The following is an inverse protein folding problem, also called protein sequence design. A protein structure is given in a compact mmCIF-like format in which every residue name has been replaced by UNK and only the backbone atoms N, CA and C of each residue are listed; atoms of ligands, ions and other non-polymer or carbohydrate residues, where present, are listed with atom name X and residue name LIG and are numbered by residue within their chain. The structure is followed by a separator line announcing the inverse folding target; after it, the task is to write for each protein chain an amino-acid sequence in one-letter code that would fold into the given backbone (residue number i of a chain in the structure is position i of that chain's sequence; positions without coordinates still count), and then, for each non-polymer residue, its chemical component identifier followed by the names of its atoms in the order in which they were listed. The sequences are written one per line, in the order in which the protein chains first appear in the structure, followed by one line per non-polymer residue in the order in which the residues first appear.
data_IF_062045647872
#
_entry.id   IF_062045647872
#
_cell.length_a   1.000
_cell.length_b   1.000
_cell.length_c   1.000
_cell.angle_alpha   90.00
_cell.angle_beta   90.00
_cell.angle_gamma   90.00
#
_symmetry.space_group_name_H-M   'P 1'
#
loop_
_entity.id
_entity.type
_entity.pdbx_description
1 polymer ?
#
# COMPACT_ATOMS: atom_id res chain seq x y z
N UNK A 1 1.52 1.66 17.15
CA UNK A 1 1.77 0.16 17.52
C UNK A 1 1.42 -0.19 18.80
N UNK A 2 0.00 0.88 19.57
CA UNK A 2 -0.50 0.80 20.46
C UNK A 2 -2.01 -0.10 20.32
N UNK A 3 -1.87 -0.40 18.45
CA UNK A 3 -3.18 -1.01 18.48
C UNK A 3 -3.19 -1.95 17.52
N UNK A 4 -1.62 -2.05 17.08
CA UNK A 4 -1.72 -3.21 16.05
C UNK A 4 -0.17 -3.93 16.41
N UNK A 5 -0.22 -5.12 16.85
CA UNK A 5 0.80 -6.01 17.30
C UNK A 5 1.88 -6.90 16.24
N UNK A 6 2.88 -6.92 16.56
CA UNK A 6 4.00 -7.52 15.56
C UNK A 6 3.70 -9.01 15.54
N UNK A 7 2.84 -9.27 16.29
CA UNK A 7 2.18 -11.47 15.96
C UNK A 7 1.13 -11.19 14.95
N UNK A 8 -0.06 -10.34 15.81
CA UNK A 8 -0.91 -10.12 14.30
C UNK A 8 -0.44 -9.73 12.89
N UNK A 9 0.45 -8.37 12.42
CA UNK A 9 1.39 -8.73 11.51
C UNK A 9 1.87 -9.90 10.44
N UNK A 10 2.41 -10.51 11.89
CA UNK A 10 3.31 -11.91 11.15
C UNK A 10 2.43 -12.83 10.88
N UNK A 11 1.18 -13.23 11.39
CA UNK A 11 -0.11 -13.93 11.08
C UNK A 11 -0.48 -13.57 9.92
N UNK A 12 -1.04 -12.40 9.49
CA UNK A 12 -1.60 -11.76 8.34
C UNK A 12 -0.69 -11.90 6.97
N UNK A 13 1.13 -11.74 7.27
CA UNK A 13 1.69 -12.47 6.32
C UNK A 13 1.44 -13.22 5.65
N UNK A 14 1.45 -14.36 7.00
CA UNK A 14 2.08 -15.85 6.68
C UNK A 14 0.61 -16.27 6.05
N UNK A 15 -0.43 -15.96 6.26
CA UNK A 15 -2.23 -16.03 6.09
C UNK A 15 -2.14 -15.78 4.35
N UNK A 16 -1.36 -14.83 4.40
CA UNK A 16 -1.33 -14.30 2.64
C UNK A 16 -0.73 -14.96 1.87
N UNK A 17 0.47 -15.30 2.32
CA UNK A 17 0.98 -16.29 1.49
C UNK A 17 0.55 -17.88 1.34
N UNK A 18 0.11 -18.23 2.51
CA UNK A 18 -0.78 -19.55 2.42
C UNK A 18 -1.91 -19.37 1.37
N UNK A 19 -2.97 -18.34 1.17
CA UNK A 19 -3.58 -18.05 0.38
C UNK A 19 -3.18 -18.28 -1.48
N UNK A 20 -2.03 -17.53 -1.43
CA UNK A 20 -1.33 -17.19 -2.71
C UNK A 20 -0.86 -18.84 -3.00
N UNK A 21 -0.43 -19.40 -2.13
CA UNK A 21 0.18 -21.10 -2.76
C UNK A 21 -0.89 -21.58 -2.96
N UNK A 22 -2.14 -21.39 -2.16
CA UNK A 22 -3.53 -22.24 -2.34
C UNK A 22 -3.95 -21.91 -4.10
N UNK A 23 -4.08 -20.28 -3.99
CA UNK A 23 -4.34 -19.97 -5.55
C UNK A 23 -3.64 -20.83 -6.41
N UNK A 24 -2.35 -21.07 -6.38
CA UNK A 24 -1.54 -21.39 -7.50
C UNK A 24 -2.14 -22.88 -7.65
N UNK A 25 -2.15 -23.88 -6.52
CA UNK A 25 -2.52 -25.17 -6.87
C UNK A 25 -4.14 -24.97 -7.40
N UNK A 26 -4.88 -23.88 -7.25
CA UNK A 26 -6.31 -24.17 -7.70
C UNK A 26 -6.20 -24.11 -8.90
N UNK A 27 -4.84 -22.92 -9.70
CA UNK A 27 -5.06 -22.62 -11.28
C UNK A 27 -4.22 -23.97 -11.82
N UNK A 28 -3.34 -24.58 -10.84
CA UNK A 28 -2.54 -25.94 -11.76
C UNK A 28 -3.87 -26.87 -12.04
N UNK A 29 -4.93 -27.35 -10.79
CA UNK A 29 -5.77 -28.13 -11.20
C UNK A 29 -6.82 -27.58 -11.72
N UNK A 30 -7.26 -27.03 -12.01
CA UNK A 30 -8.63 -26.34 -13.21
C UNK A 30 -8.49 -26.86 -14.07
N UNK A 31 -10.29 -27.45 -14.76
CA UNK A 31 -10.32 -28.16 -16.05
C UNK A 31 -10.27 -27.03 -17.26
N UNK A 32 -10.51 -26.01 -16.72
CA UNK A 32 -11.34 -24.81 -17.74
C UNK A 32 -10.53 -23.96 -18.49
N UNK A 33 -9.00 -23.74 -17.97
CA UNK A 33 -8.07 -22.93 -18.83
C UNK A 33 -7.12 -23.88 -19.48
N UNK A 34 -6.58 -23.67 -20.65
CA UNK A 34 -5.64 -24.37 -21.04
C UNK A 34 -3.92 -23.36 -20.38
N UNK A 35 -2.99 -24.76 -20.82
CA UNK A 35 -1.89 -24.65 -20.40
C UNK A 35 -1.18 -23.26 -20.61
N UNK A 36 -1.28 -22.71 -21.57
CA UNK A 36 -0.72 -21.11 -21.55
C UNK A 36 -1.14 -20.00 -20.76
N UNK A 37 -2.54 -20.46 -20.24
CA UNK A 37 -3.59 -19.45 -19.67
C UNK A 37 -3.15 -19.61 -18.08
N UNK A 38 -2.45 -20.91 -17.81
CA UNK A 38 -2.38 -21.50 -16.05
C UNK A 38 -0.83 -20.82 -16.13
N UNK A 39 0.06 -20.60 -17.13
CA UNK A 39 1.35 -20.31 -16.64
C UNK A 39 1.37 -19.18 -16.91
N UNK A 40 0.82 -17.94 -17.50
CA UNK A 40 0.46 -16.23 -17.45
C UNK A 40 0.04 -16.16 -15.90
N UNK A 41 -1.22 -16.96 -15.31
CA UNK A 41 -1.59 -16.84 -14.20
C UNK A 41 -0.93 -16.81 -13.31
N UNK A 42 0.13 -18.12 -13.33
CA UNK A 42 0.97 -18.18 -12.07
C UNK A 42 1.79 -17.24 -12.19
N UNK A 43 2.32 -17.03 -13.22
CA UNK A 43 3.63 -15.75 -13.18
C UNK A 43 3.37 -14.11 -12.90
N UNK A 44 1.59 -14.28 -12.64
CA UNK A 44 1.27 -12.77 -12.77
C UNK A 44 0.94 -12.96 -10.71
N UNK A 45 0.50 -14.39 -10.15
CA UNK A 45 1.01 -14.69 -8.72
C UNK A 45 2.13 -14.58 -8.29
N UNK A 46 2.91 -15.10 -9.16
CA UNK A 46 4.44 -14.61 -8.51
C UNK A 46 4.96 -13.47 -8.80
N UNK A 47 4.39 -12.85 -9.42
CA UNK A 47 4.59 -11.32 -9.51
C UNK A 47 3.77 -10.31 -8.56
N UNK A 48 3.01 -10.82 -7.96
CA UNK A 48 2.56 -9.75 -6.75
C UNK A 48 3.07 -9.45 -5.61
N UNK A 49 2.64 -8.50 -5.01
CA UNK A 49 2.88 -8.00 -3.95
C UNK A 49 2.22 -8.02 -2.83
N UNK A 50 2.35 -7.80 -1.68
CA UNK A 50 1.34 -7.79 -0.70
C UNK A 50 1.96 -6.79 -0.09
N UNK A 51 0.64 -5.92 0.58
CA UNK A 51 1.29 -4.21 1.63
C UNK A 51 0.44 -4.80 2.81
N UNK A 52 0.72 -5.36 3.88
CA UNK A 52 0.09 -5.85 5.23
C UNK A 52 0.28 -4.69 6.65
N UNK A 53 -0.56 -3.88 6.92
CA UNK A 53 -0.59 -3.32 8.54
C UNK A 53 -0.26 -2.08 7.85
N UNK A 54 1.08 -1.67 7.96
CA UNK A 54 2.11 -0.19 7.15
C UNK A 54 2.85 -0.05 6.98
N UNK A 55 3.43 0.78 5.58
CA UNK A 55 4.14 1.00 5.29
C UNK A 55 5.44 1.40 6.28
N UNK A 56 6.97 1.03 6.35
CA UNK A 56 8.15 1.53 7.12
C UNK A 56 8.34 3.05 7.37
N UNK A 57 8.18 3.49 5.68
CA UNK A 57 8.14 4.94 6.14
C UNK A 57 7.46 6.41 6.76
N UNK A 58 6.26 5.33 7.54
CA UNK A 58 5.62 6.64 8.34
C UNK A 58 6.80 6.41 9.44
N UNK A 59 7.38 5.22 10.11
CA UNK A 59 8.43 6.09 11.25
C UNK A 59 9.90 6.46 10.82
N UNK A 60 9.64 6.76 9.73
CA UNK A 60 10.73 7.53 8.96
C UNK A 60 10.68 9.36 9.00
N UNK A 61 11.63 9.67 10.45
CA UNK A 61 11.11 10.67 10.27
C UNK A 61 11.74 11.98 9.68
N UNK A 62 12.86 11.56 8.72
CA UNK A 62 13.45 12.42 7.84
C UNK A 62 12.91 12.48 6.76
N UNK A 63 11.66 11.09 6.03
CA UNK A 63 10.93 11.30 5.01
C UNK A 63 10.14 12.32 5.51
N UNK A 64 9.35 11.80 6.22
CA UNK A 64 8.42 12.69 7.45
C UNK A 64 8.70 14.28 6.74
N UNK A 65 9.41 14.58 7.56
CA UNK A 65 9.98 16.20 7.47
C UNK A 65 10.02 16.06 6.21
N UNK A 66 10.16 15.78 5.17
CA UNK A 66 10.71 16.24 4.00
C UNK A 66 8.90 16.19 3.07
N UNK A 67 8.41 15.37 3.42
CA UNK A 67 7.07 15.19 3.04
C UNK A 67 6.29 16.42 3.32
N UNK A 68 6.49 16.68 4.88
CA UNK A 68 5.95 18.51 4.90
C UNK A 68 6.43 19.82 4.72
N UNK A 69 7.56 19.29 4.25
CA UNK A 69 8.76 20.76 4.14
C UNK A 69 8.48 22.11 3.73
N UNK A 70 8.24 22.86 4.49
CA UNK A 70 7.45 24.14 4.21
C UNK A 70 5.84 24.04 4.72
N UNK A 71 5.20 23.57 5.34
CA UNK A 71 3.87 23.58 6.03
C UNK A 71 4.43 23.80 7.33
N UNK A 72 3.50 25.42 7.26
CA UNK A 72 2.94 25.77 8.73
C UNK A 72 1.88 25.52 9.41
N UNK A 73 1.99 25.09 10.79
CA UNK A 73 0.56 24.76 11.36
C UNK A 73 0.47 25.64 12.56
N UNK A 74 -0.83 26.03 12.40
CA UNK A 74 -0.94 27.30 13.91
C UNK A 74 -2.19 26.46 14.43
N UNK A 75 -2.54 26.66 15.66
CA UNK A 75 -3.35 25.90 16.64
C UNK A 75 -4.79 26.74 16.45
N UNK A 76 -4.57 28.10 16.06
CA UNK A 76 -5.35 29.47 16.28
C UNK A 76 -6.16 29.17 14.44
N UNK A 77 -5.28 28.76 13.91
CA UNK A 77 -5.73 28.90 12.18
C UNK A 77 -6.04 27.88 12.11
N UNK A 78 -6.91 26.96 12.11
CA UNK A 78 -8.22 25.81 11.08
C UNK A 78 -8.14 26.10 9.66
N UNK A 79 -8.92 26.60 9.26
CA UNK A 79 -9.00 27.21 7.69
C UNK A 79 -7.60 27.59 7.09
N UNK A 80 -6.33 28.27 7.60
CA UNK A 80 -5.58 28.05 6.82
C UNK A 80 -4.47 27.20 6.74
N UNK A 81 -4.50 26.06 7.87
CA UNK A 81 -3.87 24.58 7.81
C UNK A 81 -4.43 24.31 6.91
N UNK A 82 -5.39 24.03 6.89
CA UNK A 82 -5.81 22.90 5.79
C UNK A 82 -5.48 23.42 4.18
N UNK A 83 -5.55 25.09 4.00
CA UNK A 83 -5.04 25.94 2.65
C UNK A 83 -3.69 25.39 2.87
N UNK A 84 -2.94 25.66 3.53
CA UNK A 84 -1.16 25.31 3.77
C UNK A 84 -1.19 23.65 2.91
N UNK A 85 -1.95 22.61 3.98
CA UNK A 85 -1.82 21.31 3.49
C UNK A 85 -2.17 20.96 2.45
N UNK A 86 -3.02 21.32 1.76
CA UNK A 86 -3.62 21.04 0.25
C UNK A 86 -2.53 21.90 -0.68
N UNK A 87 -2.56 22.92 -0.61
CA UNK A 87 -1.23 23.52 -1.45
C UNK A 87 -0.16 22.58 -1.54
N UNK A 88 0.61 22.51 -0.22
CA UNK A 88 1.17 21.24 -0.32
C UNK A 88 1.09 20.15 -0.43
N UNK A 89 0.09 19.90 -0.74
CA UNK A 89 0.03 18.10 -1.36
C UNK A 89 -0.19 18.56 -3.16
N UNK A 90 -0.77 19.52 -3.79
CA UNK A 90 -0.61 19.60 -5.16
C UNK A 90 0.33 20.01 -5.23
N UNK A 91 1.39 20.73 -4.49
CA UNK A 91 2.43 21.23 -5.48
C UNK A 91 3.58 19.83 -5.29
N UNK A 92 3.39 18.97 -4.30
CA UNK A 92 3.80 17.49 -4.42
C UNK A 92 3.43 16.84 -5.43
N UNK A 93 2.42 16.31 -5.96
CA UNK A 93 1.44 15.70 -6.72
C UNK A 93 2.46 16.29 -8.10
N UNK A 94 1.86 17.80 -8.45
CA UNK A 94 3.05 18.19 -9.64
C UNK A 94 4.24 18.17 -10.10
N UNK A 95 5.24 18.04 -8.84
CA UNK A 95 6.11 17.48 -8.86
C UNK A 95 6.60 15.97 -9.31
N UNK A 96 5.34 14.73 -9.31
CA UNK A 96 5.60 13.91 -9.37
C UNK A 96 5.43 13.56 -11.27
N UNK A 97 4.84 14.33 -11.90
CA UNK A 97 4.32 14.26 -13.57
C UNK A 97 5.37 13.79 -14.44
N UNK A 98 6.97 14.16 -13.78
CA UNK A 98 7.62 14.24 -14.56
C UNK A 98 9.16 12.81 -13.70
N UNK A 99 8.31 12.04 -12.88
CA UNK A 99 9.09 11.48 -12.25
C UNK A 99 8.10 9.72 -12.35
N UNK A 100 9.18 8.97 -12.55
CA UNK A 100 8.84 7.22 -12.13
C UNK A 100 7.73 7.09 -10.58
N UNK A 101 6.82 6.33 -11.23
CA UNK A 101 6.18 5.53 -9.84
C UNK A 101 6.78 5.46 -8.98
N UNK A 102 6.74 5.51 -7.33
CA UNK A 102 7.23 5.25 -6.34
C UNK A 102 6.51 3.59 -6.32
N UNK A 103 6.41 2.41 -6.47
CA UNK A 103 6.20 1.31 -6.06
C UNK A 103 5.73 0.85 -4.47
N UNK A 104 6.41 1.51 -3.66
CA UNK A 104 6.22 1.43 -1.99
C UNK A 104 5.30 2.38 -1.69
N UNK A 105 4.98 3.35 -2.52
CA UNK A 105 3.85 4.10 -1.85
C UNK A 105 2.72 3.43 -1.83
N UNK A 106 2.26 3.80 -0.45
CA UNK A 106 0.78 2.85 -0.02
C UNK A 106 -0.52 3.67 -0.36
N UNK A 107 -1.56 3.03 -1.37
CA UNK A 107 -2.87 4.28 -1.27
C UNK A 107 -3.66 4.73 -0.84
N UNK A 108 -3.52 4.39 0.52
CA UNK A 108 -4.87 4.50 1.48
C UNK A 108 -3.75 4.66 2.87
N UNK A 109 -4.31 5.29 3.97
CA UNK A 109 -3.51 5.64 4.80
C UNK A 109 -4.10 4.05 5.97
N UNK A 110 -2.83 3.57 6.71
CA UNK A 110 -2.68 2.50 7.31
C UNK A 110 -3.66 2.45 7.99
N UNK A 111 -4.30 3.38 9.06
CA UNK A 111 -5.49 3.08 9.79
C UNK A 111 -7.07 3.30 9.25
N UNK A 112 -6.87 3.15 8.01
CA UNK A 112 -8.32 2.83 7.29
C UNK A 112 -8.54 1.10 7.05
N UNK A 113 -9.84 1.06 7.37
CA UNK A 113 -10.61 -0.91 7.52
C UNK A 113 -10.92 -0.60 6.38
N UNK A 114 -10.12 -1.34 5.68
CA UNK A 114 -10.70 -1.53 4.25
C UNK A 114 -9.38 -2.63 3.61
N UNK A 115 -9.38 -3.52 2.21
CA UNK A 115 -8.57 -3.75 1.61
C UNK A 115 -9.02 -3.46 0.54
N UNK A 116 -8.05 -3.79 -0.63
CA UNK A 116 -7.70 -3.41 -2.13
C UNK A 116 -6.95 -4.12 -2.71
N UNK A 117 -7.17 -4.54 -4.17
CA UNK A 117 -6.14 -4.80 -5.12
C UNK A 117 -5.96 -3.77 -6.50
N UNK A 118 -4.53 -3.24 -6.58
CA UNK A 118 -4.51 -2.46 -7.54
C UNK A 118 -3.91 -3.05 -8.74
N UNK A 119 -4.11 -2.69 -10.01
CA UNK A 119 -4.25 -3.49 -10.95
C UNK A 119 -2.60 -3.35 -11.93
N UNK A 120 -2.53 -1.70 -11.70
CA UNK A 120 -1.70 -1.38 -12.45
C UNK A 120 -0.27 -1.60 -11.48
N UNK A 121 -0.26 -2.06 -9.89
CA UNK A 121 1.02 -2.24 -9.15
C UNK A 121 1.04 -3.69 -9.30
N UNK A 122 -0.13 -4.82 -9.57
CA UNK A 122 -0.27 -6.01 -8.84
C UNK A 122 -0.04 -6.07 -7.83
N UNK A 123 -0.64 -5.70 -7.01
CA UNK A 123 -0.51 -5.31 -5.48
C UNK A 123 -1.76 -5.36 -4.76
N UNK A 124 -2.17 -6.26 -3.73
CA UNK A 124 -3.07 -6.42 -2.76
C UNK A 124 -2.67 -5.95 -1.27
N UNK A 125 -3.47 -4.95 -0.79
CA UNK A 125 -3.37 -4.08 0.42
C UNK A 125 -4.20 -4.60 1.47
N UNK A 126 -3.97 -4.42 2.33
CA UNK A 126 -4.85 -4.89 3.57
C UNK A 126 -4.65 -3.85 4.59
N UNK A 127 -5.20 -2.91 4.77
CA UNK A 127 -5.18 -1.86 5.92
C UNK A 127 -5.92 -2.14 7.64
N UNK A 128 -5.10 -1.40 8.41
CA UNK A 128 -5.56 -1.92 9.43
C UNK A 128 -5.77 -0.67 10.71
N UNK A 129 -6.46 -0.69 11.61
CA UNK A 129 -6.73 0.27 12.24
C UNK A 129 -5.65 0.61 13.19
N UNK A 130 -4.57 1.55 13.00
CA UNK A 130 -3.44 2.05 14.27
C UNK A 130 -3.45 2.12 15.83
#
# INVERSE_FOLDING_TARGET
KNHFSDDALIKAKLLMNHILEIMKIRMIQNDWLDNKTITKSIEKLDALSSKIGYPEYIFNLTYLKHRYSGVEINEQEFFFNVVRLDRNYRRKYLEKLQKSEEKEKWSMLPQTVNAMYQFFHNDISFFMKL
#
